data_IF_149078432050
#
_entry.id   IF_149078432050
#
_cell.length_a   1.000
_cell.length_b   1.000
_cell.length_c   1.000
_cell.angle_alpha   90.00
_cell.angle_beta   90.00
_cell.angle_gamma   90.00
#
_symmetry.space_group_name_H-M   'P 1'
#
loop_
_entity.id
_entity.type
_entity.pdbx_description
1 polymer ?
#
# COMPACT_ATOMS: atom_id res chain seq x y z
N UNK A 1 -42.87 -20.88 11.45
CA UNK A 1 -43.02 -19.33 10.70
C UNK A 1 -43.94 -18.76 11.84
N UNK A 2 -42.84 -17.86 12.26
CA UNK A 2 -43.34 -17.01 13.12
C UNK A 2 -42.69 -17.21 14.53
N UNK A 3 -42.33 -18.07 15.14
CA UNK A 3 -42.28 -18.53 16.52
C UNK A 3 -41.27 -17.56 16.89
N UNK A 4 -40.90 -17.37 18.28
CA UNK A 4 -39.82 -17.09 19.36
C UNK A 4 -38.73 -18.03 19.07
N UNK A 5 -39.26 -19.34 18.77
CA UNK A 5 -38.13 -20.68 19.08
C UNK A 5 -39.04 -21.75 18.25
N UNK A 6 -38.02 -21.50 16.55
CA UNK A 6 -38.72 -23.29 15.65
C UNK A 6 -37.71 -23.88 15.71
N UNK A 7 -37.75 -25.23 16.03
CA UNK A 7 -37.21 -26.55 15.55
C UNK A 7 -37.27 -27.55 14.89
N UNK A 8 -36.40 -28.09 14.13
CA UNK A 8 -36.73 -28.79 12.81
C UNK A 8 -35.91 -30.64 13.26
N UNK A 9 -36.07 -31.42 13.18
CA UNK A 9 -35.32 -32.87 13.45
C UNK A 9 -35.85 -33.51 12.05
N UNK A 10 -34.65 -33.91 11.34
CA UNK A 10 -34.75 -34.80 10.30
C UNK A 10 -35.87 -34.83 9.44
N UNK A 11 -35.40 -35.68 8.04
CA UNK A 11 -36.64 -35.47 7.33
C UNK A 11 -35.56 -35.62 5.56
N UNK A 12 -36.53 -35.08 4.57
CA UNK A 12 -36.26 -34.91 3.25
C UNK A 12 -35.85 -33.44 3.14
N UNK A 13 -36.72 -32.68 3.57
CA UNK A 13 -37.07 -30.98 3.66
C UNK A 13 -37.00 -30.64 4.69
N UNK A 14 -35.96 -29.78 5.04
CA UNK A 14 -36.37 -28.66 6.89
C UNK A 14 -36.53 -27.49 6.08
N UNK A 15 -37.39 -25.89 6.34
CA UNK A 15 -37.65 -25.36 5.96
C UNK A 15 -37.97 -24.42 7.15
N UNK A 16 -37.95 -23.41 7.64
CA UNK A 16 -37.71 -22.65 8.38
C UNK A 16 -37.75 -20.96 7.94
N UNK A 17 -38.68 -20.10 8.17
CA UNK A 17 -38.29 -18.54 7.93
C UNK A 17 -39.13 -17.71 8.88
N UNK A 18 -38.26 -16.63 9.39
CA UNK A 18 -38.78 -15.67 10.22
C UNK A 18 -39.06 -15.67 11.62
N UNK A 19 -38.08 -16.64 12.32
CA UNK A 19 -38.13 -16.71 13.47
C UNK A 19 -37.45 -15.82 14.22
N UNK A 20 -37.28 -15.83 16.07
CA UNK A 20 -35.97 -15.04 16.54
C UNK A 20 -34.83 -16.46 16.38
N UNK A 21 -34.87 -17.35 17.02
CA UNK A 21 -34.37 -18.69 17.30
C UNK A 21 -34.46 -19.92 15.96
N UNK A 22 -34.18 -20.32 15.21
CA UNK A 22 -34.22 -20.92 14.22
C UNK A 22 -33.36 -22.13 14.31
N UNK A 23 -33.28 -23.43 14.54
CA UNK A 23 -32.62 -24.45 14.61
C UNK A 23 -33.00 -25.55 13.59
N UNK A 24 -32.30 -26.07 12.60
CA UNK A 24 -32.63 -27.03 11.97
C UNK A 24 -31.23 -28.36 12.07
N UNK A 25 -31.75 -29.52 12.19
CA UNK A 25 -30.89 -30.91 12.23
C UNK A 25 -30.38 -31.98 11.11
N UNK A 26 -29.62 -32.38 10.64
CA UNK A 26 -29.65 -33.40 10.04
C UNK A 26 -30.58 -33.91 8.76
N UNK A 27 -31.47 -32.65 8.47
CA UNK A 27 -32.00 -33.01 6.99
C UNK A 27 -31.38 -33.50 5.39
N UNK A 28 -32.09 -33.94 4.28
CA UNK A 28 -30.95 -33.90 3.10
C UNK A 28 -31.14 -32.20 2.46
N UNK A 29 -31.86 -31.31 2.79
CA UNK A 29 -31.66 -30.16 2.46
C UNK A 29 -32.42 -29.27 3.40
N UNK A 30 -32.25 -28.54 3.97
CA UNK A 30 -32.32 -27.85 5.03
C UNK A 30 -32.20 -25.73 4.40
N UNK A 31 -33.53 -25.25 4.76
CA UNK A 31 -33.11 -23.96 4.65
C UNK A 31 -34.02 -23.36 5.78
N UNK A 32 -32.93 -22.20 5.94
CA UNK A 32 -33.61 -21.05 7.17
C UNK A 32 -33.05 -20.00 6.35
N UNK A 33 -34.47 -18.68 6.55
CA UNK A 33 -34.29 -17.39 6.19
C UNK A 33 -34.85 -16.41 7.01
N UNK A 34 -34.47 -15.36 6.98
CA UNK A 34 -34.81 -14.21 7.87
C UNK A 34 -34.63 -14.25 9.46
N UNK A 35 -34.35 -15.07 10.13
CA UNK A 35 -34.05 -15.43 11.41
C UNK A 35 -32.88 -14.53 12.04
N UNK A 36 -33.39 -13.96 13.73
CA UNK A 36 -32.25 -12.99 14.00
C UNK A 36 -31.03 -14.08 14.78
N UNK A 37 -31.16 -15.50 15.28
CA UNK A 37 -30.00 -16.73 15.07
C UNK A 37 -30.49 -17.74 14.87
N UNK A 38 -30.44 -18.35 13.62
CA UNK A 38 -30.06 -19.20 12.21
C UNK A 38 -29.47 -20.15 12.36
N UNK A 39 -29.20 -21.13 13.29
CA UNK A 39 -28.17 -22.55 13.13
C UNK A 39 -28.65 -23.90 12.48
N UNK A 40 -27.91 -24.12 11.41
CA UNK A 40 -28.32 -25.54 10.93
C UNK A 40 -26.96 -26.36 11.00
N UNK A 41 -27.35 -28.09 11.16
CA UNK A 41 -26.28 -29.09 11.26
C UNK A 41 -26.48 -30.23 11.00
N UNK A 42 -25.25 -30.74 10.06
CA UNK A 42 -25.14 -32.03 9.57
C UNK A 42 -26.18 -32.57 8.61
N UNK A 43 -26.92 -31.02 7.74
CA UNK A 43 -27.38 -32.16 6.41
C UNK A 43 -26.75 -32.28 5.39
N UNK A 44 -26.86 -32.89 4.01
CA UNK A 44 -26.51 -32.95 2.97
C UNK A 44 -26.34 -31.37 2.22
N UNK A 45 -27.01 -30.78 2.28
CA UNK A 45 -27.04 -29.27 1.60
C UNK A 45 -27.99 -28.60 2.46
N UNK A 46 -27.46 -27.42 2.93
CA UNK A 46 -27.57 -26.61 4.30
C UNK A 46 -27.03 -25.18 4.08
N UNK A 47 -28.64 -24.20 3.66
CA UNK A 47 -28.76 -23.24 3.12
C UNK A 47 -29.38 -21.79 4.23
N UNK A 48 -28.79 -21.00 4.81
CA UNK A 48 -29.19 -20.24 5.57
C UNK A 48 -28.85 -18.79 4.83
N UNK A 49 -29.69 -17.58 4.87
CA UNK A 49 -29.92 -16.08 4.30
C UNK A 49 -30.70 -15.33 5.13
N UNK A 50 -29.95 -14.58 5.03
CA UNK A 50 -30.67 -13.02 5.47
C UNK A 50 -30.93 -12.84 6.99
N UNK A 51 -30.03 -13.83 7.52
CA UNK A 51 -30.44 -13.25 9.66
C UNK A 51 -29.30 -12.52 10.32
N UNK A 52 -29.38 -12.45 10.91
CA UNK A 52 -28.15 -11.62 11.96
C UNK A 52 -26.91 -12.22 12.74
N UNK A 53 -27.01 -13.69 12.19
CA UNK A 53 -26.13 -14.65 13.05
C UNK A 53 -26.50 -15.80 12.66
N UNK A 54 -26.04 -16.39 11.61
CA UNK A 54 -26.38 -17.55 10.66
C UNK A 54 -25.29 -18.37 11.05
N UNK A 55 -25.38 -19.94 11.30
CA UNK A 55 -24.75 -20.66 11.60
C UNK A 55 -24.96 -22.27 10.98
N UNK A 56 -23.51 -22.59 9.93
CA UNK A 56 -23.54 -23.43 9.50
C UNK A 56 -22.62 -24.67 10.26
N UNK A 57 -22.87 -25.89 10.23
CA UNK A 57 -21.84 -26.82 10.47
C UNK A 57 -22.07 -28.29 10.58
N UNK A 58 -20.86 -28.76 9.21
CA UNK A 58 -21.02 -30.43 9.40
C UNK A 58 -21.82 -30.94 8.29
N UNK A 59 -22.29 -30.17 7.10
CA UNK A 59 -23.08 -30.81 6.29
C UNK A 59 -22.24 -31.00 5.15
N UNK A 60 -22.72 -31.65 3.77
CA UNK A 60 -21.55 -31.71 2.36
C UNK A 60 -21.77 -30.44 1.70
N UNK A 61 -22.50 -29.69 1.86
CA UNK A 61 -22.54 -28.24 0.77
C UNK A 61 -23.52 -27.39 1.76
N UNK A 62 -22.44 -26.38 2.79
CA UNK A 62 -23.02 -25.65 3.69
C UNK A 62 -23.31 -24.33 2.86
N UNK A 63 -24.12 -23.24 3.16
CA UNK A 63 -23.76 -21.87 2.54
C UNK A 63 -24.70 -20.93 3.26
N UNK A 64 -24.11 -19.81 3.36
CA UNK A 64 -24.22 -18.55 3.96
C UNK A 64 -24.62 -17.69 3.30
N UNK A 65 -25.49 -16.59 2.83
CA UNK A 65 -25.71 -15.72 2.50
C UNK A 65 -26.43 -14.25 2.94
N UNK A 66 -25.43 -13.56 2.51
CA UNK A 66 -25.80 -11.99 3.79
C UNK A 66 -25.95 -12.10 5.30
N UNK A 67 -26.60 -11.12 6.16
CA UNK A 67 -26.57 -10.97 6.99
C UNK A 67 -25.72 -10.32 7.78
N UNK A 68 -25.69 -9.85 9.08
CA UNK A 68 -24.52 -9.87 10.00
C UNK A 68 -23.03 -10.36 10.05
N UNK A 69 -23.73 -11.79 10.68
CA UNK A 69 -22.46 -12.50 10.60
C UNK A 69 -22.63 -13.86 10.76
N UNK A 70 -22.00 -14.54 9.55
CA UNK A 70 -22.32 -15.56 8.88
C UNK A 70 -21.00 -16.64 8.90
N UNK A 71 -21.16 -17.79 9.46
CA UNK A 71 -20.16 -18.95 9.97
C UNK A 71 -20.86 -20.53 8.86
N UNK A 72 -19.77 -20.70 8.40
CA UNK A 72 -19.57 -21.81 8.19
C UNK A 72 -18.52 -22.52 9.09
N UNK A 73 -18.88 -24.38 9.52
CA UNK A 73 -18.04 -24.83 10.38
C UNK A 73 -17.79 -26.90 9.81
N UNK A 74 -16.48 -26.83 9.34
CA UNK A 74 -16.78 -27.63 8.58
C UNK A 74 -17.13 -28.45 7.64
N UNK A 75 -17.60 -29.81 7.32
CA UNK A 75 -17.73 -30.07 5.72
C UNK A 75 -17.01 -30.29 4.58
N UNK A 76 -17.80 -30.65 3.39
CA UNK A 76 -17.30 -30.62 1.62
C UNK A 76 -16.36 -29.37 1.68
N UNK A 77 -17.99 -28.61 1.62
CA UNK A 77 -17.50 -27.19 0.68
C UNK A 77 -18.39 -26.11 1.57
N UNK A 78 -17.92 -25.09 1.94
CA UNK A 78 -18.37 -24.54 2.99
C UNK A 78 -18.05 -22.87 2.39
N UNK A 79 -19.27 -21.88 1.74
CA UNK A 79 -19.25 -20.90 1.64
C UNK A 79 -20.17 -19.97 2.12
N UNK A 80 -19.71 -18.62 2.20
CA UNK A 80 -20.08 -17.47 3.08
C UNK A 80 -20.51 -16.23 2.11
N UNK A 81 -21.19 -15.54 1.27
CA UNK A 81 -21.27 -14.63 0.30
C UNK A 81 -22.20 -13.33 0.78
N UNK A 82 -20.97 -12.47 1.06
CA UNK A 82 -21.90 -11.03 1.31
C UNK A 82 -21.87 -11.05 2.96
N UNK A 83 -22.50 -9.64 3.79
CA UNK A 83 -22.49 -9.58 5.34
C UNK A 83 -21.62 -8.73 5.23
N UNK A 84 -21.48 -8.75 6.72
CA UNK A 84 -20.40 -7.94 7.35
C UNK A 84 -19.31 -8.61 7.99
N UNK A 85 -19.83 -9.46 8.40
CA UNK A 85 -18.45 -10.94 8.98
C UNK A 85 -19.00 -12.36 8.20
N UNK A 86 -18.16 -12.65 7.85
CA UNK A 86 -18.33 -14.17 6.89
C UNK A 86 -16.65 -14.61 7.22
N UNK A 87 -17.22 -16.12 7.73
CA UNK A 87 -15.99 -16.81 8.38
C UNK A 87 -16.43 -18.38 8.02
N UNK A 88 -15.14 -19.16 7.29
CA UNK A 88 -15.32 -20.29 7.00
C UNK A 88 -14.26 -21.15 7.69
N UNK A 89 -14.77 -22.37 8.35
CA UNK A 89 -13.58 -22.92 9.27
C UNK A 89 -13.55 -24.30 9.01
N UNK A 90 -12.21 -25.19 8.93
CA UNK A 90 -12.25 -26.42 8.18
C UNK A 90 -12.77 -26.79 6.79
N UNK A 91 -12.85 -28.33 6.47
CA UNK A 91 -13.50 -28.57 5.45
C UNK A 91 -12.48 -28.78 4.07
N UNK A 92 -12.70 -29.06 3.23
CA UNK A 92 -12.59 -29.75 2.01
C UNK A 92 -11.94 -27.70 1.21
N UNK A 93 -13.27 -27.49 0.67
CA UNK A 93 -13.14 -25.90 -0.16
C UNK A 93 -14.00 -25.07 0.97
N UNK A 94 -13.27 -23.76 1.69
CA UNK A 94 -13.90 -22.92 1.93
C UNK A 94 -13.44 -21.80 1.13
N UNK A 95 -15.07 -21.17 1.22
CA UNK A 95 -14.75 -19.55 0.21
C UNK A 95 -15.46 -18.49 0.90
N UNK A 96 -14.82 -17.45 1.21
CA UNK A 96 -15.91 -16.45 1.46
C UNK A 96 -15.41 -15.07 0.33
N UNK A 97 -16.84 -14.43 0.12
CA UNK A 97 -17.11 -13.25 -0.53
C UNK A 97 -17.69 -12.25 -0.20
N UNK A 98 -16.95 -11.15 -0.73
CA UNK A 98 -17.95 -9.69 -0.63
C UNK A 98 -18.42 -9.23 0.60
N UNK A 99 -17.65 -9.88 1.68
CA UNK A 99 -17.96 -9.39 3.29
C UNK A 99 -17.36 -8.23 3.36
N UNK A 100 -17.70 -7.25 4.80
CA UNK A 100 -16.38 -6.49 5.05
C UNK A 100 -15.32 -7.28 5.66
N UNK A 101 -15.67 -8.12 6.47
CA UNK A 101 -14.84 -8.87 7.08
C UNK A 101 -14.37 -10.30 6.70
N UNK A 102 -13.88 -10.78 6.09
CA UNK A 102 -13.66 -12.34 5.84
C UNK A 102 -12.89 -13.22 5.74
N UNK A 103 -13.04 -14.30 6.56
CA UNK A 103 -12.23 -15.36 6.73
C UNK A 103 -12.28 -16.70 6.41
N UNK A 104 -11.53 -17.41 6.18
CA UNK A 104 -10.87 -18.40 5.86
C UNK A 104 -9.88 -19.66 6.92
N UNK A 105 -10.07 -20.78 7.21
CA UNK A 105 -9.10 -21.05 8.29
C UNK A 105 -9.24 -22.62 8.25
N UNK A 106 -8.08 -23.07 7.59
CA UNK A 106 -7.88 -24.61 7.79
C UNK A 106 -8.36 -25.83 6.84
N UNK A 107 -8.58 -25.21 6.12
CA UNK A 107 -9.36 -26.13 5.01
C UNK A 107 -8.17 -26.69 4.07
N UNK A 108 -9.08 -27.32 2.99
CA UNK A 108 -7.38 -28.36 1.74
C UNK A 108 -7.51 -26.57 0.86
N UNK A 109 -8.56 -26.33 0.42
CA UNK A 109 -8.35 -25.23 -0.31
C UNK A 109 -9.48 -24.11 -0.16
N UNK A 110 -8.56 -23.08 0.06
CA UNK A 110 -8.79 -21.41 0.81
C UNK A 110 -9.17 -20.43 0.11
N UNK A 111 -10.15 -20.06 -0.39
CA UNK A 111 -10.68 -18.61 -0.51
C UNK A 111 -11.21 -17.56 -0.24
N UNK A 112 -10.72 -16.32 -0.23
CA UNK A 112 -11.53 -15.25 0.57
C UNK A 112 -11.25 -13.92 -1.24
N UNK A 113 -12.61 -13.62 -1.54
CA UNK A 113 -12.20 -12.78 -2.82
C UNK A 113 -13.72 -11.73 -2.27
N UNK A 114 -13.11 -10.35 -2.97
CA UNK A 114 -13.20 -9.41 -2.46
C UNK A 114 -13.10 -8.72 -1.00
N UNK A 115 -13.77 -7.44 -0.97
CA UNK A 115 -14.12 -7.13 1.01
C UNK A 115 -13.31 -6.21 1.17
N UNK A 116 -13.70 -5.59 2.37
CA UNK A 116 -12.40 -4.99 2.87
C UNK A 116 -11.24 -4.95 3.56
N UNK A 117 -11.79 -6.23 4.29
CA UNK A 117 -10.19 -7.38 5.06
C UNK A 117 -10.99 -8.60 4.92
N UNK A 118 -9.63 -9.30 3.96
CA UNK A 118 -9.51 -10.75 3.78
C UNK A 118 -8.68 -11.22 4.58
N UNK A 119 -8.72 -12.65 5.17
CA UNK A 119 -7.63 -13.45 5.53
C UNK A 119 -7.66 -14.71 5.28
N UNK A 120 -6.98 -15.36 4.94
CA UNK A 120 -6.86 -17.55 4.67
C UNK A 120 -5.48 -17.85 5.93
N UNK A 121 -6.25 -18.16 6.58
CA UNK A 121 -4.96 -18.91 8.10
C UNK A 121 -4.78 -20.57 7.71
N UNK A 122 -3.63 -21.30 7.88
CA UNK A 122 -3.80 -22.79 7.23
C UNK A 122 -3.58 -23.14 6.65
N UNK A 123 -3.91 -24.57 6.08
CA UNK A 123 -4.57 -25.08 4.80
C UNK A 123 -3.70 -25.36 3.70
N UNK A 124 -3.63 -26.23 3.23
CA UNK A 124 -3.08 -26.72 2.11
C UNK A 124 -2.76 -25.35 0.88
N UNK A 125 -4.04 -24.94 0.37
CA UNK A 125 -3.88 -24.17 -0.82
C UNK A 125 -4.76 -22.87 -0.45
N UNK A 126 -3.94 -21.44 -0.37
CA UNK A 126 -4.76 -20.19 0.00
C UNK A 126 -4.73 -19.99 -0.91
N UNK A 127 -5.70 -18.77 -1.56
CA UNK A 127 -6.04 -17.72 -2.21
C UNK A 127 -6.98 -16.30 -1.56
N UNK A 128 -6.02 -14.88 -1.82
CA UNK A 128 -7.08 -14.17 -1.56
C UNK A 128 -7.17 -13.35 -2.53
N UNK A 129 -8.41 -12.10 -3.17
CA UNK A 129 -8.43 -11.49 -4.19
C UNK A 129 -9.13 -10.45 -3.88
N UNK A 130 -8.14 -9.13 -4.49
CA UNK A 130 -9.24 -7.94 -4.46
C UNK A 130 -10.11 -7.55 -3.22
N UNK A 131 -9.55 -7.89 -1.73
CA UNK A 131 -9.81 -7.20 -0.95
C UNK A 131 -9.30 -5.43 -0.56
N UNK A 132 -9.03 -5.05 0.47
CA UNK A 132 -8.69 -3.50 0.71
C UNK A 132 -7.34 -4.08 1.59
N UNK A 133 -7.25 -4.62 2.77
CA UNK A 133 -6.14 -5.45 3.07
C UNK A 133 -6.01 -6.89 3.11
N UNK A 134 -4.90 -7.88 2.45
CA UNK A 134 -4.96 -9.52 2.63
C UNK A 134 -4.08 -9.77 3.33
N UNK A 135 -4.27 -10.96 4.29
CA UNK A 135 -3.47 -11.77 4.41
C UNK A 135 -3.30 -13.11 4.48
N UNK A 136 -2.65 -13.86 4.11
CA UNK A 136 -2.59 -15.54 3.88
C UNK A 136 -1.68 -15.48 4.98
N UNK A 137 -1.81 -16.73 5.38
CA UNK A 137 -0.41 -17.26 6.90
C UNK A 137 -0.81 -18.89 6.56
N UNK A 138 0.57 -19.78 6.28
CA UNK A 138 0.57 -21.17 7.05
C UNK A 138 0.21 -21.91 5.92
N UNK A 139 -0.52 -21.69 4.89
CA UNK A 139 -0.77 -22.74 3.36
C UNK A 139 0.77 -23.44 2.78
N UNK A 140 0.37 -24.71 2.50
CA UNK A 140 1.69 -25.36 1.57
C UNK A 140 2.14 -24.05 0.23
N UNK A 141 0.40 -23.49 -0.21
CA UNK A 141 0.81 -22.69 -1.69
C UNK A 141 -0.28 -21.57 -1.18
N UNK A 142 0.95 -19.99 -1.43
CA UNK A 142 -0.49 -19.18 -1.11
C UNK A 142 -0.38 -18.23 -1.63
N UNK A 143 -1.21 -17.47 -2.32
CA UNK A 143 -1.32 -16.75 -3.79
C UNK A 143 -2.49 -15.64 -3.62
N UNK A 144 -1.35 -14.08 -3.44
CA UNK A 144 -2.09 -12.84 -2.98
C UNK A 144 -2.52 -12.29 -4.30
N UNK A 145 -3.70 -12.04 -5.18
CA UNK A 145 -4.30 -11.53 -6.77
C UNK A 145 -4.77 -10.78 -6.29
N UNK A 146 -4.25 -9.25 -5.71
CA UNK A 146 -4.96 -7.82 -6.01
C UNK A 146 -5.03 -7.26 -4.26
N UNK A 147 -4.36 -7.17 -3.39
CA UNK A 147 -3.86 -6.71 -2.40
C UNK A 147 -2.73 -5.40 -2.62
N UNK A 148 -3.16 -4.29 -2.40
CA UNK A 148 -2.95 -3.04 -2.65
C UNK A 148 -1.37 -3.06 -2.20
N UNK A 149 -0.05 -3.58 -1.50
CA UNK A 149 0.73 -3.85 -1.17
C UNK A 149 1.51 -3.87 -2.29
N UNK A 150 2.02 -3.25 -2.80
CA UNK A 150 3.37 -3.95 -3.87
C UNK A 150 4.48 -4.37 -3.45
N UNK A 151 4.99 -5.01 -4.44
CA UNK A 151 6.35 -5.47 -4.10
C UNK A 151 6.96 -4.34 -3.94
N UNK A 152 8.57 -4.58 -2.62
CA UNK A 152 9.49 -3.57 -2.38
C UNK A 152 10.61 -4.62 -2.10
N UNK A 153 11.66 -3.94 -2.56
CA UNK A 153 12.90 -4.15 -2.95
C UNK A 153 13.75 -3.25 -1.87
N UNK A 154 14.73 -3.85 -1.13
CA UNK A 154 15.61 -3.34 0.04
C UNK A 154 17.11 -3.09 -0.27
N UNK A 155 17.58 -2.24 -0.45
CA UNK A 155 19.24 -2.91 -0.93
C UNK A 155 20.07 -2.62 0.45
N UNK A 156 20.66 -3.73 0.77
CA UNK A 156 21.39 -3.87 2.34
C UNK A 156 22.65 -3.86 2.19
N UNK A 157 23.65 -3.21 3.51
CA UNK A 157 25.18 -3.78 3.38
C UNK A 157 25.15 -4.99 3.04
N UNK A 158 26.37 -5.44 2.47
CA UNK A 158 26.81 -6.77 2.34
C UNK A 158 27.17 -7.61 3.61
N UNK A 159 27.74 -6.96 4.49
CA UNK A 159 27.72 -7.10 6.38
C UNK A 159 26.57 -7.41 6.71
N UNK A 160 24.95 -7.43 6.27
CA UNK A 160 24.26 -7.14 6.94
C UNK A 160 23.62 -8.66 7.82
N UNK A 161 23.48 -8.61 8.93
CA UNK A 161 22.66 -9.78 9.69
C UNK A 161 21.37 -8.92 10.25
N UNK A 162 20.38 -10.17 10.36
CA UNK A 162 19.44 -9.78 11.11
C UNK A 162 19.51 -9.98 12.68
N UNK A 163 20.78 -10.55 12.90
CA UNK A 163 20.59 -10.79 14.69
C UNK A 163 21.42 -9.54 14.91
N UNK A 164 22.33 -8.57 14.24
CA UNK A 164 22.75 -7.39 14.42
C UNK A 164 21.48 -6.23 14.83
N UNK A 165 22.29 -6.35 16.30
CA UNK A 165 20.93 -5.01 16.68
C UNK A 165 20.75 -3.74 16.50
N UNK A 166 21.68 -3.32 15.30
CA UNK A 166 22.48 -2.30 14.12
C UNK A 166 20.95 -1.55 13.57
N UNK A 167 20.50 -0.05 13.97
CA UNK A 167 19.20 0.23 13.38
C UNK A 167 20.38 1.41 12.38
N UNK A 168 19.67 1.15 10.86
CA UNK A 168 20.54 1.93 9.97
C UNK A 168 19.20 2.77 8.88
N UNK A 169 19.95 3.90 8.86
CA UNK A 169 19.14 4.91 8.04
C UNK A 169 18.57 4.94 6.50
N UNK A 170 17.88 5.06 6.82
CA UNK A 170 16.69 5.27 5.77
C UNK A 170 16.80 6.17 4.29
N UNK A 171 16.58 5.41 3.11
CA UNK A 171 16.26 6.18 2.15
C UNK A 171 15.48 5.82 1.14
N UNK A 172 14.11 6.47 0.53
CA UNK A 172 13.23 5.90 0.09
C UNK A 172 13.45 6.46 -1.25
N UNK A 173 13.87 5.82 -2.51
CA UNK A 173 14.08 6.14 -3.68
C UNK A 173 12.81 6.48 -4.27
N UNK A 174 11.77 7.22 -4.96
CA UNK A 174 11.00 7.10 -5.23
C UNK A 174 10.44 7.63 -6.79
N UNK A 175 10.40 6.42 -7.53
CA UNK A 175 9.62 6.34 -8.67
C UNK A 175 8.37 6.87 -9.07
N UNK A 176 7.83 6.10 -9.77
CA UNK A 176 6.35 5.79 -10.02
C UNK A 176 5.82 6.36 -11.10
N UNK A 177 6.63 6.22 -12.26
CA UNK A 177 5.69 7.33 -13.38
C UNK A 177 4.96 5.94 -14.38
N UNK A 178 2.92 6.63 -14.21
CA UNK A 178 2.15 6.01 -15.11
C UNK A 178 3.03 4.36 -15.97
N UNK A 179 2.71 3.23 -15.45
CA UNK A 179 3.15 2.21 -16.21
C UNK A 179 4.41 1.69 -16.13
N UNK A 180 5.52 2.57 -15.24
CA UNK A 180 6.88 1.56 -15.02
C UNK A 180 6.99 1.00 -13.85
N UNK A 181 7.73 0.44 -14.57
CA UNK A 181 8.57 -1.45 -14.28
C UNK A 181 9.82 -0.55 -12.90
N UNK A 182 9.17 -0.28 -11.89
CA UNK A 182 10.19 0.33 -10.84
C UNK A 182 10.95 -0.39 -10.19
N UNK A 183 10.23 -1.68 -9.87
CA UNK A 183 10.84 -2.89 -9.69
C UNK A 183 11.08 -3.89 -11.13
N UNK A 184 12.41 -4.82 -10.74
CA UNK A 184 12.61 -6.01 -12.24
C UNK A 184 13.89 -6.70 -11.82
N UNK A 185 14.06 -7.79 -12.15
CA UNK A 185 15.18 -8.56 -11.86
C UNK A 185 16.35 -8.54 -12.47
N UNK A 186 16.62 -7.18 -12.96
CA UNK A 186 17.70 -6.97 -14.01
C UNK A 186 18.93 -6.09 -13.14
N UNK A 187 20.01 -6.70 -13.47
CA UNK A 187 21.15 -6.72 -12.73
C UNK A 187 21.86 -4.98 -12.75
N UNK A 188 21.75 -4.38 -12.12
CA UNK A 188 22.42 -2.53 -11.83
C UNK A 188 23.17 -2.84 -10.69
N UNK A 189 24.44 -1.66 -10.59
CA UNK A 189 24.94 -1.28 -10.30
C UNK A 189 25.05 0.46 -9.83
N UNK A 190 24.15 1.47 -8.95
CA UNK A 190 24.03 2.55 -9.20
C UNK A 190 24.12 3.38 -7.56
N UNK A 191 23.70 4.22 -7.47
CA UNK A 191 23.55 4.89 -6.07
C UNK A 191 23.04 4.13 -4.93
N UNK A 192 21.85 3.52 -5.27
CA UNK A 192 21.56 2.76 -3.88
C UNK A 192 23.09 1.28 -3.77
N UNK A 193 23.22 1.17 -4.79
CA UNK A 193 24.44 -0.10 -4.50
C UNK A 193 25.64 0.75 -3.48
N UNK A 194 26.01 1.95 -3.83
CA UNK A 194 27.10 2.74 -2.91
C UNK A 194 26.17 3.20 -1.33
N UNK A 195 25.04 3.38 -1.58
CA UNK A 195 24.76 4.34 -0.38
C UNK A 195 24.48 2.56 0.53
N UNK A 196 24.09 2.00 0.19
CA UNK A 196 24.10 0.37 0.87
C UNK A 196 25.57 -0.42 1.66
N UNK A 197 26.51 -0.47 0.34
CA UNK A 197 27.68 -0.94 0.19
C UNK A 197 28.53 0.15 1.61
N UNK A 198 29.01 1.17 1.50
CA UNK A 198 29.73 2.06 1.59
C UNK A 198 28.89 3.09 3.14
N UNK A 199 27.90 3.44 2.95
CA UNK A 199 27.82 4.26 3.91
C UNK A 199 26.33 3.65 4.87
N UNK A 200 26.25 1.99 4.89
CA UNK A 200 25.50 0.92 5.27
C UNK A 200 24.06 1.40 5.39
N UNK A 201 23.41 2.28 4.65
CA UNK A 201 22.14 2.77 4.66
C UNK A 201 21.51 1.73 4.00
N UNK A 202 20.27 1.51 4.65
CA UNK A 202 19.09 0.58 3.77
C UNK A 202 18.03 1.51 2.21
N UNK A 203 18.76 1.33 1.40
CA UNK A 203 17.61 1.78 0.19
C UNK A 203 16.24 1.58 0.04
N UNK A 204 15.27 1.42 0.43
CA UNK A 204 14.12 0.98 -0.03
C UNK A 204 13.05 1.52 -1.69
N UNK A 205 12.77 1.26 -2.30
CA UNK A 205 12.47 0.87 -3.74
C UNK A 205 11.15 0.24 -3.52
N UNK A 206 9.76 0.79 -3.82
CA UNK A 206 8.34 0.34 -3.52
C UNK A 206 7.26 0.29 -4.91
N UNK A 207 7.04 -0.35 -5.58
CA UNK A 207 6.03 -1.21 -6.37
C UNK A 207 4.63 -0.25 -5.48
N UNK A 208 4.28 0.99 -6.30
CA UNK A 208 2.72 1.58 -6.29
C UNK A 208 1.86 1.75 -6.64
N UNK A 209 0.35 1.84 -6.60
CA UNK A 209 -0.40 2.02 -7.25
C UNK A 209 -0.17 2.57 -8.76
N UNK A 210 -0.39 2.46 -10.11
CA UNK A 210 -0.32 2.84 -11.05
C UNK A 210 1.24 2.41 -11.93
N UNK A 211 1.90 1.53 -11.20
CA UNK A 211 2.90 0.93 -11.54
C UNK A 211 2.64 -0.05 -12.74
N UNK A 212 3.61 -0.77 -13.31
CA UNK A 212 3.52 -1.74 -14.58
C UNK A 212 2.92 -3.04 -14.44
N UNK A 213 1.67 -3.43 -15.37
CA UNK A 213 0.90 -4.71 -15.05
C UNK A 213 -0.39 -4.15 -14.46
N UNK A 214 -0.20 -3.19 -14.04
CA UNK A 214 -1.78 -2.50 -13.62
C UNK A 214 -2.71 -1.77 -14.89
N UNK A 215 -4.31 -1.86 -14.93
CA UNK A 215 -5.04 -1.07 -15.43
C UNK A 215 -5.02 0.52 -15.05
N UNK A 216 -4.11 1.12 -16.29
CA UNK A 216 -3.72 2.59 -15.61
C UNK A 216 -5.10 3.64 -16.03
N UNK A 217 -5.88 2.71 -16.55
CA UNK A 217 -7.06 3.46 -16.92
C UNK A 217 -8.22 3.82 -15.76
N UNK A 218 -8.12 2.52 -15.07
CA UNK A 218 -9.02 2.35 -13.88
C UNK A 218 -8.33 3.07 -12.38
N UNK A 219 -6.93 2.79 -12.81
CA UNK A 219 -6.16 3.72 -11.42
C UNK A 219 -6.42 4.85 -11.55
N UNK A 220 -6.28 6.08 -12.65
CA UNK A 220 -5.87 7.50 -12.88
C UNK A 220 -7.22 7.79 -13.61
N UNK A 221 -7.89 7.09 -14.02
CA UNK A 221 -9.38 7.87 -14.82
C UNK A 221 -10.31 7.95 -13.62
N UNK A 222 -10.61 7.16 -12.71
CA UNK A 222 -11.80 7.62 -11.67
C UNK A 222 -10.61 8.97 -10.60
N UNK A 223 -11.18 9.93 -11.20
CA UNK A 223 -10.63 11.18 -10.02
C UNK A 223 -9.36 11.91 -10.81
N UNK A 224 -8.64 11.66 -11.69
CA UNK A 224 -7.19 12.16 -12.17
C UNK A 224 -6.39 12.86 -11.22
N UNK A 225 -5.95 12.21 -10.25
CA UNK A 225 -5.26 12.23 -9.05
C UNK A 225 -3.48 11.89 -9.12
N UNK A 226 -2.77 12.29 -10.21
CA UNK A 226 -1.38 12.01 -10.08
C UNK A 226 -0.95 12.42 -9.05
N UNK A 227 -0.13 11.62 -8.50
CA UNK A 227 0.77 12.27 -7.43
C UNK A 227 0.07 12.30 -5.83
N UNK A 228 -1.09 11.86 -6.06
CA UNK A 228 -2.37 11.69 -4.58
C UNK A 228 -1.75 9.89 -4.30
N UNK A 229 -2.31 8.94 -5.14
CA UNK A 229 -2.37 7.60 -4.50
C UNK A 229 -1.13 7.10 -4.45
N UNK A 230 -0.37 7.60 -5.08
CA UNK A 230 1.38 7.23 -5.22
C UNK A 230 1.98 7.57 -3.99
N UNK A 231 1.91 8.49 -3.37
CA UNK A 231 2.67 9.22 -2.68
C UNK A 231 1.63 8.56 -0.86
N UNK A 232 0.67 8.29 -1.20
CA UNK A 232 -0.28 7.89 0.21
C UNK A 232 0.48 6.01 0.10
N UNK A 233 0.53 5.30 -0.82
CA UNK A 233 1.05 4.25 -1.07
C UNK A 233 2.62 4.16 -0.40
N UNK A 234 3.38 5.16 -0.84
CA UNK A 234 4.90 5.03 -0.52
C UNK A 234 4.68 5.19 1.16
N UNK A 235 4.06 6.18 1.87
CA UNK A 235 4.24 6.53 3.36
C UNK A 235 3.93 5.44 4.07
N UNK A 236 2.44 4.88 3.45
CA UNK A 236 2.35 3.33 3.92
C UNK A 236 3.28 2.65 4.37
N UNK A 237 3.86 2.11 2.80
CA UNK A 237 4.27 1.13 3.00
C UNK A 237 6.34 1.12 3.86
N UNK A 238 6.51 2.50 3.51
CA UNK A 238 7.37 3.02 4.78
C UNK A 238 7.25 2.64 6.30
N UNK A 239 5.86 3.20 6.11
CA UNK A 239 5.63 3.08 7.97
C UNK A 239 6.03 1.47 8.03
N UNK A 240 4.58 0.91 7.28
CA UNK A 240 4.92 -0.76 7.92
C UNK A 240 6.36 -1.12 7.66
N UNK A 241 7.18 -0.65 6.89
CA UNK A 241 8.72 -1.18 7.06
C UNK A 241 8.94 -0.84 7.92
N UNK A 242 8.88 0.40 8.37
CA UNK A 242 9.58 0.60 9.95
C UNK A 242 8.91 -0.30 11.11
N UNK A 243 7.66 -0.04 11.31
CA UNK A 243 7.49 -1.02 12.49
C UNK A 243 7.77 -2.47 12.21
N UNK A 244 7.93 -2.88 11.36
CA UNK A 244 8.53 -4.35 11.30
C UNK A 244 9.47 -4.57 10.93
N UNK A 245 10.25 -4.15 10.58
CA UNK A 245 11.92 -4.29 10.59
C UNK A 245 12.48 -3.38 11.51
N UNK A 246 13.11 -4.03 12.74
CA UNK A 246 13.25 -3.22 13.94
C UNK A 246 15.00 -2.68 13.92
N UNK A 247 15.78 -3.08 12.13
CA UNK A 247 16.66 -2.65 11.97
C UNK A 247 16.94 -1.70 11.20
N UNK A 248 15.37 -1.25 10.48
CA UNK A 248 15.48 0.29 10.26
C UNK A 248 15.26 1.52 10.94
N UNK A 249 15.96 2.43 11.12
CA UNK A 249 16.09 3.77 11.45
C UNK A 249 14.90 4.84 11.19
N UNK A 250 13.97 4.81 11.92
CA UNK A 250 12.64 5.32 11.43
C UNK A 250 12.83 7.07 11.88
N UNK A 251 14.15 7.48 12.77
CA UNK A 251 14.63 8.61 13.18
C UNK A 251 15.37 9.41 12.28
N UNK A 252 15.80 8.44 11.16
CA UNK A 252 16.93 9.22 9.68
C UNK A 252 16.19 8.25 8.28
N UNK A 253 15.08 9.01 8.30
CA UNK A 253 14.46 8.54 6.83
C UNK A 253 14.98 9.38 6.10
N UNK A 254 15.06 9.93 4.54
CA UNK A 254 15.03 10.68 3.56
C UNK A 254 13.98 9.91 2.35
N UNK A 255 13.86 11.01 1.70
CA UNK A 255 12.74 10.62 0.99
C UNK A 255 13.34 11.44 -1.02
N UNK A 256 14.05 10.52 -1.70
CA UNK A 256 14.27 10.78 -2.98
C UNK A 256 14.31 10.66 -4.21
N UNK A 257 13.32 12.04 -5.03
CA UNK A 257 12.86 11.10 -6.50
C UNK A 257 13.43 12.26 -7.68
N UNK A 258 13.11 11.44 -9.05
CA UNK A 258 13.79 12.13 -10.01
C UNK A 258 12.64 12.38 -10.86
N UNK A 259 12.12 13.44 -11.47
CA UNK A 259 10.98 13.98 -12.40
C UNK A 259 10.06 13.88 -11.78
N UNK A 260 9.06 12.53 -12.40
CA UNK A 260 7.99 12.26 -11.79
C UNK A 260 8.27 11.93 -10.59
N UNK A 261 9.29 10.72 -10.36
CA UNK A 261 9.35 10.67 -8.77
C UNK A 261 9.88 12.01 -7.77
N UNK A 262 9.85 13.02 -8.43
CA UNK A 262 10.14 13.77 -7.99
C UNK A 262 9.46 14.97 -7.42
N UNK A 263 8.14 14.69 -8.63
CA UNK A 263 6.70 14.85 -7.87
C UNK A 263 6.23 13.80 -6.54
N UNK A 264 6.51 12.86 -6.86
CA UNK A 264 5.82 11.70 -6.18
C UNK A 264 6.51 12.23 -4.57
N UNK A 265 7.86 12.58 -4.48
CA UNK A 265 8.80 13.16 -3.31
C UNK A 265 7.68 13.52 -2.75
N UNK A 266 8.06 14.97 -3.24
CA UNK A 266 7.34 16.24 -2.43
C UNK A 266 5.94 16.26 -2.36
N UNK A 267 4.91 15.51 -3.00
CA UNK A 267 3.85 14.79 -2.26
C UNK A 267 4.13 13.82 -1.13
N UNK A 268 4.69 13.16 -1.28
CA UNK A 268 4.80 12.84 0.16
C UNK A 268 5.42 13.50 1.46
N UNK A 269 6.15 14.43 1.29
CA UNK A 269 6.62 15.94 2.46
C UNK A 269 5.22 16.40 2.37
N UNK A 270 4.03 16.72 1.60
CA UNK A 270 3.27 17.27 2.16
C UNK A 270 2.34 16.73 2.19
N UNK A 271 1.82 15.16 2.24
CA UNK A 271 0.83 14.63 2.42
C UNK A 271 1.05 13.60 3.98
N UNK A 272 2.67 13.84 4.33
CA UNK A 272 2.64 13.38 5.48
C UNK A 272 2.71 14.15 6.70
N UNK A 273 1.04 13.82 7.14
CA UNK A 273 0.89 14.68 8.88
C UNK A 273 1.42 14.25 9.73
N UNK A 274 2.40 13.51 9.97
CA UNK A 274 3.30 12.71 10.88
C UNK A 274 3.97 13.75 12.06
N UNK A 275 4.08 13.71 13.29
CA UNK A 275 4.17 14.69 14.46
C UNK A 275 4.99 13.96 15.40
N UNK A 276 6.07 13.44 15.14
CA UNK A 276 7.21 14.13 14.31
C UNK A 276 7.40 13.57 12.95
N UNK A 277 7.59 14.31 11.65
CA UNK A 277 7.82 13.67 10.37
C UNK A 277 8.20 12.57 10.85
N UNK A 278 7.54 11.54 9.68
CA UNK A 278 8.00 10.43 9.32
C UNK A 278 9.44 10.52 8.19
N UNK A 279 8.80 11.59 7.49
CA UNK A 279 10.36 11.64 6.36
C UNK A 279 11.02 12.78 6.74
N UNK A 280 12.25 12.71 7.41
CA UNK A 280 13.35 13.79 7.94
C UNK A 280 14.16 14.99 6.99
N UNK A 281 14.04 14.43 5.56
CA UNK A 281 14.08 15.51 4.57
C UNK A 281 13.70 14.88 3.60
N UNK A 282 14.14 16.01 2.37
CA UNK A 282 13.43 15.13 0.65
C UNK A 282 14.57 16.37 -0.08
N UNK A 283 14.88 15.03 -1.02
CA UNK A 283 15.61 15.76 -1.73
C UNK A 283 15.03 15.60 -3.47
N UNK A 284 14.87 16.47 -4.13
CA UNK A 284 13.84 16.66 -4.98
C UNK A 284 14.65 16.62 -6.32
N UNK A 285 14.96 16.11 -7.74
CA UNK A 285 15.70 16.17 -8.68
C UNK A 285 15.13 16.36 -9.74
N UNK A 286 15.33 17.44 -10.67
CA UNK A 286 14.63 17.60 -11.73
C UNK A 286 12.84 17.93 -11.68
N UNK A 287 12.15 17.98 -10.80
CA UNK A 287 11.07 17.31 -10.22
C UNK A 287 10.16 18.46 -11.14
N UNK A 288 8.91 17.65 -11.66
CA UNK A 288 7.63 18.27 -12.37
C UNK A 288 6.90 18.97 -11.07
N UNK A 289 6.84 20.05 -10.93
CA UNK A 289 6.09 20.57 -9.62
C UNK A 289 4.43 21.09 -9.88
N UNK A 290 4.35 21.36 -11.31
CA UNK A 290 3.02 22.07 -11.89
C UNK A 290 2.69 21.39 -12.94
N UNK A 291 1.39 20.27 -13.37
CA UNK A 291 1.19 19.54 -14.43
C UNK A 291 0.71 20.06 -15.73
N UNK A 292 0.43 21.69 -15.53
CA UNK A 292 0.08 22.36 -16.49
C UNK A 292 1.32 23.20 -17.43
N UNK A 293 2.68 22.68 -16.33
CA UNK A 293 3.78 23.39 -17.22
C UNK A 293 3.96 22.24 -17.93
N UNK A 294 3.65 20.89 -18.30
CA UNK A 294 4.78 19.72 -18.38
C UNK A 294 3.76 19.53 -19.96
N UNK A 295 4.31 18.11 -20.39
CA UNK A 295 4.16 17.84 -22.33
C UNK A 295 2.55 17.30 -21.82
N UNK A 296 1.67 18.20 -22.43
CA UNK A 296 0.61 17.31 -22.95
C UNK A 296 -0.17 16.57 -23.22
N UNK A 297 0.79 15.77 -24.04
CA UNK A 297 0.49 14.33 -24.35
C UNK A 297 0.30 13.27 -23.01
N UNK A 298 1.68 14.06 -22.21
CA UNK A 298 1.54 13.34 -20.97
C UNK A 298 0.39 13.48 -19.84
N UNK A 299 0.67 14.57 -19.41
CA UNK A 299 -0.46 15.50 -18.68
C UNK A 299 -2.02 15.23 -18.96
N UNK A 300 -2.95 15.06 -20.04
CA UNK A 300 -3.96 15.32 -20.87
C UNK A 300 -4.25 13.57 -20.52
N UNK A 301 -3.01 12.17 -21.02
CA UNK A 301 -3.37 11.35 -21.01
C UNK A 301 -4.07 10.77 -19.16
N UNK A 302 -3.36 11.21 -18.42
CA UNK A 302 -3.12 10.97 -16.54
C UNK A 302 -4.15 12.00 -16.07
N UNK A 303 -3.80 12.62 -16.14
CA UNK A 303 -4.74 14.40 -15.72
C UNK A 303 -6.11 14.52 -16.40
N UNK A 304 -6.89 13.99 -17.59
CA UNK A 304 -7.61 14.93 -18.38
C UNK A 304 -7.21 16.54 -18.62
N UNK A 305 -8.70 17.02 -19.23
CA UNK A 305 -7.61 18.47 -19.73
C UNK A 305 -8.00 19.32 -18.47
N UNK A 306 -7.31 20.66 -18.15
CA UNK A 306 -6.91 21.44 -17.77
C UNK A 306 -8.02 22.60 -17.45
N UNK A 307 -8.67 22.55 -18.60
CA UNK A 307 -9.63 23.36 -19.38
C UNK A 307 -10.94 23.38 -18.01
N UNK A 308 -11.67 24.63 -17.82
CA UNK A 308 -12.82 24.87 -17.14
C UNK A 308 -13.70 24.64 -17.99
N UNK A 309 -13.87 23.04 -18.61
CA UNK A 309 -15.45 22.75 -18.99
C UNK A 309 -15.90 21.31 -18.76
N UNK A 310 -17.30 21.43 -19.03
CA UNK A 310 -17.56 19.66 -18.92
C UNK A 310 -16.83 18.71 -18.54
N UNK A 311 -16.51 17.62 -18.49
CA UNK A 311 -15.72 16.67 -18.52
C UNK A 311 -13.96 17.02 -18.03
N UNK A 312 -13.86 18.81 -18.10
CA UNK A 312 -12.26 18.84 -17.38
C UNK A 312 -11.95 18.23 -16.46
N UNK A 313 -10.84 18.67 -15.76
CA UNK A 313 -10.01 18.36 -14.45
C UNK A 313 -9.31 19.58 -13.97
N UNK A 314 -9.79 20.59 -13.82
CA UNK A 314 -9.14 22.50 -13.25
C UNK A 314 -8.60 21.84 -12.13
N UNK A 315 -9.32 21.23 -11.53
CA UNK A 315 -9.39 20.96 -9.63
C UNK A 315 -8.13 20.17 -9.33
N UNK A 316 -7.73 19.02 -10.40
CA UNK A 316 -6.95 18.31 -10.23
C UNK A 316 -5.74 18.63 -10.43
N UNK A 317 -5.71 19.63 -11.51
CA UNK A 317 -4.50 20.44 -11.70
C UNK A 317 -3.93 21.16 -10.45
N UNK A 318 -4.93 22.14 -9.72
CA UNK A 318 -4.74 23.17 -8.80
C UNK A 318 -4.51 22.09 -7.75
N UNK A 319 -5.25 21.18 -7.15
CA UNK A 319 -4.85 19.87 -6.24
C UNK A 319 -3.71 19.52 -6.30
N UNK A 320 -3.06 18.81 -7.41
CA UNK A 320 -1.74 18.55 -7.64
C UNK A 320 -0.49 19.22 -7.80
N UNK A 321 -0.91 20.43 -7.95
CA UNK A 321 0.13 21.31 -7.89
C UNK A 321 0.92 21.97 -6.64
N UNK A 322 2.26 21.26 -6.83
CA UNK A 322 3.22 21.99 -5.50
C UNK A 322 3.27 23.44 -5.22
N UNK A 323 2.85 24.48 -6.38
CA UNK A 323 2.98 25.75 -6.31
C UNK A 323 1.94 26.61 -5.44
N UNK A 324 0.90 25.54 -5.01
CA UNK A 324 -0.36 26.68 -4.27
C UNK A 324 0.26 25.26 -3.21
N UNK A 325 0.86 24.39 -2.87
CA UNK A 325 1.65 23.99 -1.59
C UNK A 325 2.40 24.38 -0.89
N UNK A 326 3.02 25.04 -1.79
CA UNK A 326 4.35 24.98 -1.10
C UNK A 326 4.43 25.69 0.23
N UNK A 327 3.79 26.22 1.19
CA UNK A 327 4.07 26.07 2.45
C UNK A 327 3.63 25.17 3.50
N UNK A 328 3.20 24.19 2.53
CA UNK A 328 3.07 22.70 3.45
C UNK A 328 4.80 22.42 3.96
N UNK A 329 5.40 22.94 3.26
CA UNK A 329 7.48 22.43 3.27
C UNK A 329 7.84 23.40 4.48
N UNK A 330 7.03 24.09 5.64
CA UNK A 330 7.06 25.06 6.55
C UNK A 330 8.25 23.93 7.28
N UNK A 331 9.32 24.17 7.78
CA UNK A 331 9.82 23.36 8.61
C UNK A 331 10.55 21.95 8.49
N UNK A 332 10.31 21.92 6.84
CA UNK A 332 10.82 20.61 6.45
C UNK A 332 12.12 20.96 6.11
N UNK A 333 13.08 19.62 5.97
CA UNK A 333 13.89 20.40 4.92
C UNK A 333 13.84 19.35 3.51
N UNK A 334 14.24 20.51 2.66
CA UNK A 334 14.16 20.62 1.04
C UNK A 334 15.38 20.90 0.16
N UNK A 335 15.82 19.89 -0.30
CA UNK A 335 16.65 19.94 -1.44
C UNK A 335 16.55 20.25 -2.93
N UNK A 336 16.50 21.02 -3.90
CA UNK A 336 16.03 21.16 -5.19
C UNK A 336 17.27 21.07 -5.98
N UNK A 337 17.33 20.27 -6.74
CA UNK A 337 18.08 19.76 -7.82
C UNK A 337 17.50 20.17 -9.60
N UNK A 338 18.27 21.09 -10.42
CA UNK A 338 17.51 21.05 -11.32
C UNK A 338 19.01 20.93 -12.29
N UNK A 339 18.92 20.59 -13.77
CA UNK A 339 19.53 20.98 -14.84
C UNK A 339 19.03 21.95 -15.92
N UNK A 340 20.19 22.96 -16.00
CA UNK A 340 19.53 24.38 -16.94
C UNK A 340 18.87 24.11 -18.03
N UNK A 341 19.55 23.08 -18.57
CA UNK A 341 19.08 22.47 -19.98
C UNK A 341 18.32 21.80 -20.27
N UNK A 342 17.61 21.28 -19.45
CA UNK A 342 16.61 20.54 -19.24
C UNK A 342 15.19 20.56 -19.79
N UNK A 343 15.32 19.38 -20.88
CA UNK A 343 14.06 19.97 -22.14
C UNK A 343 13.12 18.88 -21.84
N UNK A 344 13.13 17.88 -20.90
CA UNK A 344 12.02 17.02 -20.61
C UNK A 344 11.50 17.60 -19.69
N UNK A 345 11.80 18.28 -18.34
CA UNK A 345 11.04 18.48 -17.28
C UNK A 345 11.53 20.25 -17.30
N UNK A 346 10.98 21.44 -18.07
CA UNK A 346 11.51 22.36 -17.97
C UNK A 346 12.17 23.06 -17.00
N UNK A 347 13.18 23.45 -16.45
CA UNK A 347 13.84 24.57 -15.44
C UNK A 347 12.63 25.52 -14.87
N UNK A 348 11.71 25.75 -15.50
CA UNK A 348 10.77 26.72 -14.82
C UNK A 348 9.56 26.31 -13.53
N UNK A 349 9.77 24.58 -14.28
CA UNK A 349 9.22 23.98 -12.47
C UNK A 349 10.00 24.22 -11.26
N UNK A 350 11.24 24.12 -11.15
CA UNK A 350 12.20 24.34 -10.03
C UNK A 350 11.67 25.78 -9.82
N UNK A 351 12.24 26.50 -11.18
CA UNK A 351 12.15 28.13 -10.73
C UNK A 351 10.87 28.71 -10.01
N UNK A 352 9.41 28.64 -10.87
CA UNK A 352 8.19 28.78 -10.30
C UNK A 352 8.26 27.99 -8.70
N UNK A 353 8.63 26.80 -8.46
CA UNK A 353 8.37 26.03 -7.53
C UNK A 353 9.34 27.01 -5.80
N UNK A 354 10.57 27.32 -6.37
CA UNK A 354 11.35 28.16 -5.23
C UNK A 354 10.75 29.59 -4.64
N UNK A 355 10.51 30.25 -6.25
CA UNK A 355 9.79 31.26 -5.82
C UNK A 355 8.13 31.04 -4.77
N UNK A 356 7.69 30.50 -5.07
CA UNK A 356 6.38 29.75 -4.22
C UNK A 356 6.91 29.80 -2.93
N UNK A 357 8.08 29.08 -2.84
CA UNK A 357 8.38 28.44 -1.24
C UNK A 357 9.23 29.91 -0.48
N UNK A 358 9.73 30.24 -1.31
CA UNK A 358 10.22 32.29 -0.95
C UNK A 358 9.02 32.93 -0.45
N UNK A 359 8.33 33.09 -1.06
CA UNK A 359 6.83 33.93 -1.22
C UNK A 359 6.03 33.05 0.14
N UNK A 360 5.81 31.92 0.36
CA UNK A 360 5.75 31.00 1.76
C UNK A 360 6.84 31.29 3.06
N UNK A 361 7.46 31.73 2.82
CA UNK A 361 8.65 32.05 4.09
C UNK A 361 9.39 30.58 3.97
N UNK A 362 9.50 29.72 3.17
CA UNK A 362 10.20 28.40 3.15
C UNK A 362 11.49 28.41 3.18
N UNK A 363 12.27 27.89 3.60
CA UNK A 363 13.97 27.60 3.67
C UNK A 363 13.91 26.56 2.73
N UNK A 364 14.95 26.16 1.82
CA UNK A 364 15.30 25.10 1.07
C UNK A 364 16.50 25.73 0.60
N UNK A 365 17.39 24.36 0.05
CA UNK A 365 18.40 24.30 -0.39
C UNK A 365 18.42 23.94 -2.16
N UNK A 366 18.76 24.94 -2.68
CA UNK A 366 19.11 24.74 -4.15
C UNK A 366 20.14 24.33 -4.98
N UNK A 367 20.53 23.65 -6.17
CA UNK A 367 21.57 22.95 -6.51
C UNK A 367 21.08 23.10 -7.88
N UNK A 368 21.93 24.15 -8.96
CA UNK A 368 21.66 23.79 -10.76
C UNK A 368 23.08 23.03 -10.77
N UNK A 369 22.36 22.70 -12.28
CA UNK A 369 23.80 22.09 -12.82
C UNK A 369 23.87 22.88 -14.10
N UNK A 370 24.65 23.67 -14.76
CA UNK A 370 24.95 24.05 -15.70
C UNK A 370 24.64 23.54 -17.16
N UNK A 371 24.16 23.60 -18.22
CA UNK A 371 24.17 22.67 -19.81
C UNK A 371 23.74 21.62 -19.25
N UNK A 372 23.40 21.26 -18.04
CA UNK A 372 23.10 19.69 -18.08
C UNK A 372 21.25 18.95 -18.35
N UNK A 373 20.71 18.39 -19.01
CA UNK A 373 19.45 18.36 -19.42
C UNK A 373 19.13 17.53 -17.92
N UNK A 374 17.97 15.77 -18.76
CA UNK A 374 17.08 15.70 -17.56
C UNK A 374 17.86 14.57 -17.05
N UNK A 375 18.68 13.66 -17.20
CA UNK A 375 19.49 12.89 -17.05
C UNK A 375 20.84 13.26 -15.97
N UNK A 376 20.97 14.45 -16.04
CA UNK A 376 22.37 14.75 -15.41
C UNK A 376 23.64 14.34 -15.73
N UNK A 377 23.75 13.59 -17.03
CA UNK A 377 24.90 12.43 -16.74
C UNK A 377 26.43 12.76 -16.93
N UNK A 378 26.68 14.07 -16.82
CA UNK A 378 28.14 14.69 -17.11
C UNK A 378 28.49 15.23 -15.38
N UNK A 379 27.96 15.40 -14.28
CA UNK A 379 28.00 15.47 -13.15
C UNK A 379 27.08 14.56 -12.06
N UNK A 380 27.21 13.42 -12.54
CA UNK A 380 26.41 12.25 -11.81
C UNK A 380 27.14 11.83 -10.42
N UNK A 381 28.75 11.79 -10.38
CA UNK A 381 29.27 12.03 -9.28
C UNK A 381 29.14 13.35 -8.32
N UNK A 382 28.98 14.28 -8.80
CA UNK A 382 28.81 15.43 -7.94
C UNK A 382 26.95 15.53 -7.45
N UNK A 383 26.51 15.02 -7.89
CA UNK A 383 25.11 14.99 -7.80
C UNK A 383 24.79 13.83 -6.76
N UNK A 384 25.84 12.77 -6.90
CA UNK A 384 25.40 11.96 -5.85
C UNK A 384 26.43 12.15 -4.52
N UNK A 385 27.21 12.91 -4.32
CA UNK A 385 28.04 13.02 -3.14
C UNK A 385 26.93 14.73 -2.83
N UNK A 386 26.31 15.57 -3.27
CA UNK A 386 25.97 16.49 -3.04
C UNK A 386 24.45 15.58 -1.97
N UNK A 387 23.82 14.90 -2.90
CA UNK A 387 22.64 13.94 -2.36
C UNK A 387 23.25 13.43 -1.14
N UNK A 388 24.36 12.83 -0.59
CA UNK A 388 24.19 12.46 0.57
C UNK A 388 24.94 13.16 1.43
N UNK A 389 25.78 13.90 0.86
CA UNK A 389 26.42 15.12 2.25
C UNK A 389 24.85 15.78 2.88
N UNK A 390 23.41 16.04 1.65
CA UNK A 390 22.77 16.72 2.24
C UNK A 390 21.48 15.88 3.13
N UNK A 391 21.41 14.29 2.44
CA UNK A 391 20.82 13.59 4.00
C UNK A 391 21.74 13.51 5.08
N UNK A 392 22.75 12.71 4.73
CA UNK A 392 23.77 13.12 6.45
C UNK A 392 24.06 14.55 7.02
N UNK A 393 23.55 15.59 6.64
CA UNK A 393 23.30 16.96 7.28
C UNK A 393 22.34 17.11 8.01
N UNK A 394 20.95 16.34 7.24
CA UNK A 394 19.57 16.65 8.19
C UNK A 394 19.39 15.56 8.61
N UNK A 395 19.77 14.30 8.93
CA UNK A 395 19.41 13.42 9.72
C UNK A 395 20.14 13.83 11.54
N UNK A 396 19.36 13.83 12.35
CA UNK A 396 20.10 13.90 13.78
C UNK A 396 21.14 13.41 14.10
N UNK A 397 22.23 13.97 14.12
CA UNK A 397 23.33 13.28 15.19
C UNK A 397 22.72 11.44 16.13
N UNK A 398 24.05 10.97 15.84
CA UNK A 398 23.84 9.59 16.61
C UNK A 398 23.96 9.89 17.49
N UNK A 399 23.29 9.59 18.94
CA UNK A 399 23.50 9.15 20.44
C UNK A 399 24.67 8.46 20.50
N UNK A 400 25.19 8.80 22.13
CA UNK A 400 26.73 7.88 22.17
C UNK A 400 26.00 6.45 22.23
N UNK A 401 24.65 5.95 22.78
CA UNK A 401 24.17 4.49 22.55
C UNK A 401 24.36 4.06 21.29
N UNK A 402 23.95 4.49 20.26
CA UNK A 402 23.88 4.26 18.78
C UNK A 402 25.17 4.21 18.35
N UNK A 403 26.12 5.05 18.47
CA UNK A 403 27.64 5.04 18.36
C UNK A 403 28.69 3.81 19.27
N UNK A 404 27.81 3.31 20.02
CA UNK A 404 28.78 2.25 21.41
C UNK A 404 27.98 0.79 20.72
N UNK A 405 27.00 0.99 20.08
CA UNK A 405 26.90 -0.03 19.18
C UNK A 405 27.24 -0.02 17.96
N UNK A 406 27.36 0.92 17.50
CA UNK A 406 28.24 0.72 15.73
C UNK A 406 29.58 0.50 15.86
N UNK A 407 30.42 1.34 16.82
CA UNK A 407 31.91 1.12 16.84
C UNK A 407 32.41 0.21 17.83
N UNK A 408 31.34 -0.83 18.56
CA UNK A 408 31.63 -1.24 19.98
C UNK A 408 32.17 -0.29 21.05
N UNK A 409 32.01 -1.06 21.96
CA UNK A 409 32.81 -0.47 23.32
C UNK A 409 34.28 0.06 22.87
N UNK A 410 34.48 0.94 22.02
CA UNK A 410 35.94 1.39 21.77
C UNK A 410 36.09 2.70 21.59
N UNK A 411 37.34 3.76 22.06
CA UNK A 411 37.15 4.97 21.70
C UNK A 411 36.89 5.55 20.54
N UNK A 412 35.78 6.68 20.24
CA UNK A 412 35.87 6.89 18.83
C UNK A 412 36.56 7.72 18.62
N UNK A 413 36.92 7.73 16.87
CA UNK A 413 37.35 8.48 16.40
C UNK A 413 37.49 10.05 16.35
#
# INVERSE_FOLDING_TARGET
MGGWFDVVMGGWFGVVMGGWFDVVMGGWFDVVKGGWFDVVMGGWFDVVKGGWFDVVMGGWFDVVMGGWFGVVKGGWFGVVMGGWFGVVMGGWFGVVMGGWFDVVMGGWFDVVKGGWFGVVMGGWFGVVMGGWFDVVKGGWCDVVMGGWFGVVRLSLPPEFSEEEAFIRPVVVQVGGHPGEHTLNHKWKVDWSTYLASNRSWVVVEAAVRGGAGQDLGLVYKPGWKLGQLEAHDHIQVTRSLLEQLEFLDGARVAVVGWGHGGHNAARITTQDTSDPPTFVCTALINPITDWSLYASYYSEKYMGTAKVVPGGNYRGYEESSLLLQAGTFKNRSLLLVHGSADTDVHPDHTLKFSRALTKSGVIFRQQTYTDEGHDLDRVEMHLYRTLEQYISSSFPPYTEEELSLLFGKGPLP
#
